data_IF_095988093798
#
_entry.id   IF_095988093798
#
_cell.length_a   1.000
_cell.length_b   1.000
_cell.length_c   1.000
_cell.angle_alpha   90.00
_cell.angle_beta   90.00
_cell.angle_gamma   90.00
#
_symmetry.space_group_name_H-M   'P 1'
#
loop_
_entity.id
_entity.type
_entity.pdbx_description
1 polymer ?
#
# COMPACT_ATOMS: atom_id res chain seq x y z
N UNK A 1 3.43 42.70 1.24
CA UNK A 1 4.86 42.24 1.38
C UNK A 1 4.75 41.05 2.59
N UNK A 2 4.74 39.85 2.20
CA UNK A 2 5.44 38.60 1.14
C UNK A 2 4.70 38.10 0.67
N UNK A 3 4.76 37.84 -0.62
CA UNK A 3 4.60 36.30 -1.49
C UNK A 3 6.16 35.64 -0.93
N UNK A 4 6.05 34.80 -1.25
CA UNK A 4 6.77 33.77 -1.75
C UNK A 4 7.29 32.38 -1.15
N UNK A 5 6.45 31.80 -0.09
CA UNK A 5 6.40 30.34 0.37
C UNK A 5 6.21 29.38 0.05
N UNK A 6 5.45 29.36 -1.68
CA UNK A 6 4.90 28.10 -1.92
C UNK A 6 5.20 27.73 -3.30
N UNK A 7 6.24 28.06 -3.87
CA UNK A 7 6.55 27.69 -5.08
C UNK A 7 7.88 26.84 -5.32
N UNK A 8 8.51 25.79 -3.59
CA UNK A 8 9.56 24.90 -4.13
C UNK A 8 8.72 23.52 -3.69
N UNK A 9 7.78 22.91 -3.25
CA UNK A 9 7.36 22.10 -3.07
C UNK A 9 7.01 21.12 -4.29
N UNK A 10 6.59 22.16 -6.00
CA UNK A 10 6.51 21.42 -6.94
C UNK A 10 7.70 21.33 -7.91
N UNK A 11 8.29 21.91 -7.58
CA UNK A 11 9.71 21.46 -8.79
C UNK A 11 10.48 20.40 -8.42
N UNK A 12 9.89 18.91 -7.64
CA UNK A 12 10.60 18.00 -7.42
C UNK A 12 10.55 16.85 -7.96
N UNK A 13 9.58 17.15 -9.02
CA UNK A 13 8.36 15.86 -9.74
C UNK A 13 9.06 16.18 -11.30
N UNK A 14 9.55 17.36 -11.73
CA UNK A 14 9.13 17.90 -13.47
C UNK A 14 10.87 17.61 -14.11
N UNK A 15 11.76 16.32 -13.40
CA UNK A 15 12.22 16.16 -15.17
C UNK A 15 11.97 15.25 -15.93
N UNK A 16 10.83 14.53 -15.37
CA UNK A 16 10.91 13.32 -16.37
C UNK A 16 9.86 14.09 -17.95
N UNK A 17 9.60 15.14 -18.15
CA UNK A 17 8.54 15.46 -18.78
C UNK A 17 8.75 16.81 -20.35
N UNK A 18 10.16 16.76 -20.05
CA UNK A 18 10.70 17.31 -21.29
C UNK A 18 11.00 15.79 -22.27
N UNK A 19 10.85 15.14 -22.26
CA UNK A 19 11.53 13.90 -23.53
C UNK A 19 10.23 13.98 -24.84
N UNK A 20 8.91 14.26 -24.34
CA UNK A 20 8.54 13.84 -25.22
C UNK A 20 7.55 15.26 -26.12
N UNK A 21 8.81 16.09 -26.24
CA UNK A 21 8.20 17.54 -26.79
C UNK A 21 9.42 17.58 -27.94
N UNK A 22 9.60 16.65 -29.12
CA UNK A 22 9.73 17.07 -30.48
C UNK A 22 9.26 15.82 -31.35
N UNK A 23 8.67 17.05 -32.18
CA UNK A 23 8.32 17.11 -33.79
C UNK A 23 6.96 16.19 -33.94
N UNK A 24 5.99 17.05 -34.20
CA UNK A 24 4.10 16.54 -34.52
C UNK A 24 4.50 15.85 -36.44
N UNK A 25 5.17 14.43 -35.94
CA UNK A 25 4.56 13.26 -37.15
C UNK A 25 2.89 13.29 -36.85
N UNK A 26 2.24 13.22 -37.87
CA UNK A 26 0.93 12.95 -38.21
C UNK A 26 0.51 11.84 -36.96
N UNK A 27 0.00 11.94 -36.23
CA UNK A 27 -0.62 11.02 -35.37
C UNK A 27 -1.04 9.67 -35.66
N UNK A 28 -0.89 8.81 -35.44
CA UNK A 28 -1.47 7.84 -35.56
C UNK A 28 -2.87 7.70 -34.91
N UNK A 29 -3.99 7.48 -36.00
CA UNK A 29 -4.85 7.43 -35.15
C UNK A 29 -5.37 6.21 -34.21
N UNK A 30 -6.13 6.69 -33.04
CA UNK A 30 -6.19 5.55 -31.98
C UNK A 30 -6.52 4.26 -32.70
N UNK A 31 -5.75 3.15 -32.65
CA UNK A 31 -6.19 1.78 -32.83
C UNK A 31 -7.36 1.75 -31.99
N UNK A 32 -8.64 1.10 -32.62
CA UNK A 32 -9.70 0.57 -31.47
C UNK A 32 -9.07 0.05 -30.43
N UNK A 33 -9.63 0.38 -29.43
CA UNK A 33 -8.87 -0.14 -28.00
C UNK A 33 -9.46 -2.00 -27.92
N UNK A 34 -8.47 -2.54 -27.99
CA UNK A 34 -8.82 -4.41 -27.69
C UNK A 34 -10.27 -4.53 -26.87
N UNK A 35 -11.35 -5.22 -27.31
CA UNK A 35 -12.50 -5.19 -26.61
C UNK A 35 -12.28 -5.78 -25.26
N UNK A 36 -11.46 -6.21 -25.13
CA UNK A 36 -10.88 -6.91 -23.58
C UNK A 36 -10.49 -5.69 -22.68
N UNK A 37 -9.88 -4.44 -23.06
CA UNK A 37 -9.39 -3.27 -22.57
C UNK A 37 -10.49 -2.03 -21.90
N UNK A 38 -11.98 -2.30 -23.29
CA UNK A 38 -13.41 -1.77 -22.50
C UNK A 38 -13.56 -2.33 -21.41
N UNK A 39 -13.90 -3.61 -21.70
CA UNK A 39 -14.65 -4.75 -20.28
C UNK A 39 -13.61 -4.60 -19.23
N UNK A 40 -12.59 -4.18 -19.45
CA UNK A 40 -11.58 -4.34 -18.25
C UNK A 40 -12.27 -2.38 -17.82
N UNK A 41 -12.15 -1.87 -18.30
CA UNK A 41 -12.52 -0.23 -18.07
C UNK A 41 -13.73 -0.09 -17.55
N UNK A 42 -15.04 -0.33 -18.08
CA UNK A 42 -16.17 -1.13 -17.63
C UNK A 42 -16.45 -1.22 -16.35
N UNK A 43 -15.51 -2.66 -16.15
CA UNK A 43 -15.67 -3.05 -14.69
C UNK A 43 -15.13 -2.45 -13.69
N UNK A 44 -13.88 -1.36 -13.90
CA UNK A 44 -13.09 -0.31 -13.04
C UNK A 44 -13.80 0.09 -12.38
N UNK A 45 -14.84 0.79 -13.42
CA UNK A 45 -16.13 2.12 -13.14
C UNK A 45 -17.08 1.37 -12.20
N UNK A 46 -17.62 0.45 -12.72
CA UNK A 46 -18.54 -0.66 -11.89
C UNK A 46 -17.79 -0.53 -10.20
N UNK A 47 -16.98 -0.92 -10.30
CA UNK A 47 -16.27 -1.47 -9.25
C UNK A 47 -16.33 -0.34 -8.14
N UNK A 48 -15.87 0.96 -8.66
CA UNK A 48 -15.78 2.27 -8.01
C UNK A 48 -16.93 3.25 -7.93
N UNK A 49 -18.02 2.95 -8.64
CA UNK A 49 -19.04 3.62 -8.59
C UNK A 49 -19.83 2.63 -7.47
N UNK A 50 -19.89 1.43 -7.07
CA UNK A 50 -19.83 0.82 -6.53
C UNK A 50 -19.62 0.85 -5.05
N UNK A 51 -18.32 1.23 -4.60
CA UNK A 51 -17.53 1.05 -3.69
C UNK A 51 -17.46 2.73 -2.65
N UNK A 52 -17.81 3.92 -4.21
CA UNK A 52 -18.51 4.96 -3.50
C UNK A 52 -19.63 5.14 -3.10
N UNK A 53 -20.61 4.48 -3.69
CA UNK A 53 -22.24 4.51 -2.78
C UNK A 53 -22.10 3.59 -1.49
N UNK A 54 -20.85 2.76 -1.38
CA UNK A 54 -20.97 2.43 0.07
C UNK A 54 -20.21 2.78 1.01
N UNK A 55 -18.95 3.91 0.74
CA UNK A 55 -18.59 5.03 1.28
C UNK A 55 -19.54 6.15 1.74
N UNK A 56 -20.25 6.37 0.94
CA UNK A 56 -21.47 7.41 1.28
C UNK A 56 -22.26 7.06 2.11
N UNK A 57 -23.25 5.66 1.90
CA UNK A 57 -23.39 4.70 3.01
C UNK A 57 -22.76 4.63 4.68
N UNK A 58 -21.80 4.78 4.22
CA UNK A 58 -20.55 4.61 5.86
C UNK A 58 -20.96 5.60 6.13
N UNK A 59 -20.46 7.10 5.48
CA UNK A 59 -20.63 8.52 6.05
C UNK A 59 -21.64 9.00 6.54
N UNK A 60 -22.97 8.28 6.02
CA UNK A 60 -24.03 8.88 6.58
C UNK A 60 -24.60 8.18 7.63
N UNK A 61 -23.96 7.19 8.02
CA UNK A 61 -24.33 5.86 9.48
C UNK A 61 -23.30 6.43 10.42
N UNK A 62 -21.85 7.15 9.75
CA UNK A 62 -20.89 7.42 10.69
C UNK A 62 -21.51 8.61 11.59
N UNK A 63 -22.12 9.58 10.38
CA UNK A 63 -22.71 10.90 10.93
C UNK A 63 -23.58 11.16 11.69
N UNK A 64 -24.84 9.72 11.58
CA UNK A 64 -25.79 9.65 12.68
C UNK A 64 -25.60 9.03 13.52
N UNK A 65 -24.56 8.66 14.08
CA UNK A 65 -23.68 7.84 15.06
C UNK A 65 -23.30 9.01 16.10
N UNK A 66 -22.57 9.85 15.21
CA UNK A 66 -21.85 11.21 16.01
C UNK A 66 -22.62 12.04 15.89
N UNK A 67 -23.91 12.38 15.46
CA UNK A 67 -25.03 13.33 15.95
C UNK A 67 -25.90 12.82 17.17
N UNK A 68 -25.76 11.56 17.46
CA UNK A 68 -26.87 10.79 18.43
C UNK A 68 -26.37 11.07 19.76
N UNK A 69 -27.13 12.28 20.65
CA UNK A 69 -26.92 12.74 22.09
C UNK A 69 -27.25 11.34 23.22
N UNK A 70 -28.12 10.53 22.53
CA UNK A 70 -28.61 9.92 23.37
C UNK A 70 -27.20 8.84 23.57
N UNK A 71 -26.19 8.91 23.18
CA UNK A 71 -24.77 7.88 23.41
C UNK A 71 -23.69 9.21 24.01
N UNK A 72 -22.90 7.95 24.82
CA UNK A 72 -21.97 8.59 25.33
C UNK A 72 -20.59 8.27 24.03
N UNK A 73 -19.25 9.30 24.65
CA UNK A 73 -18.94 9.63 23.34
C UNK A 73 -18.11 8.16 23.37
N UNK A 74 -17.96 7.33 24.40
CA UNK A 74 -17.66 6.28 24.33
C UNK A 74 -18.72 5.03 23.66
N UNK A 75 -19.47 5.56 23.52
CA UNK A 75 -20.48 4.52 23.06
C UNK A 75 -20.23 5.37 21.61
N UNK A 76 -20.26 6.11 20.95
CA UNK A 76 -20.49 6.51 19.85
C UNK A 76 -18.60 5.74 18.89
N UNK A 77 -17.73 6.47 19.75
CA UNK A 77 -16.70 5.64 19.23
C UNK A 77 -16.72 3.80 19.10
N UNK A 78 -17.09 3.07 20.13
CA UNK A 78 -17.60 1.57 19.83
C UNK A 78 -18.05 1.15 18.81
N UNK A 79 -19.28 2.31 18.60
CA UNK A 79 -20.00 1.74 17.19
C UNK A 79 -19.33 2.15 15.81
N UNK A 80 -18.79 3.16 15.83
CA UNK A 80 -17.92 3.97 14.58
C UNK A 80 -16.99 2.81 14.14
N UNK A 81 -16.01 2.52 15.56
CA UNK A 81 -15.14 1.26 15.19
C UNK A 81 -16.04 -0.60 14.80
N UNK A 82 -17.34 -0.17 15.34
CA UNK A 82 -17.75 -1.51 14.52
C UNK A 82 -17.99 -1.95 13.48
N UNK A 83 -18.66 -0.65 13.01
CA UNK A 83 -19.20 0.43 11.74
C UNK A 83 -17.75 0.29 10.47
N UNK A 84 -16.59 0.45 10.90
CA UNK A 84 -15.54 -0.01 10.32
C UNK A 84 -15.20 -1.32 9.73
N UNK A 85 -15.10 -2.01 10.92
CA UNK A 85 -15.13 -3.37 10.27
C UNK A 85 -15.91 -3.87 9.79
N UNK A 86 -17.16 -3.06 9.73
CA UNK A 86 -18.01 -3.99 8.00
C UNK A 86 -17.48 -3.10 7.25
N UNK A 87 -16.74 -2.53 6.97
CA UNK A 87 -16.68 -1.89 5.50
C UNK A 87 -15.34 -2.01 5.16
N UNK A 88 -14.22 -2.65 6.71
CA UNK A 88 -12.78 -2.52 6.16
C UNK A 88 -12.40 -3.82 4.85
N UNK A 89 -13.08 -4.86 5.37
CA UNK A 89 -13.09 -5.73 3.76
C UNK A 89 -13.40 -4.82 2.64
N UNK A 90 -14.21 -4.44 2.51
CA UNK A 90 -15.06 -3.88 1.04
C UNK A 90 -13.67 -3.24 0.57
N UNK A 91 -13.27 -2.25 1.09
CA UNK A 91 -12.04 -1.16 1.33
C UNK A 91 -11.09 -2.25 0.80
N UNK A 92 -10.46 -3.27 1.68
CA UNK A 92 -9.63 -4.10 0.91
C UNK A 92 -9.90 -4.40 -0.69
N UNK A 93 -10.88 -5.41 -0.56
CA UNK A 93 -11.52 -5.96 -2.11
C UNK A 93 -10.94 -4.78 -3.00
N UNK A 94 -11.79 -3.63 -3.09
CA UNK A 94 -11.65 -2.49 -3.92
C UNK A 94 -9.82 -2.34 -4.36
N UNK A 95 -9.25 -1.92 -3.25
CA UNK A 95 -7.69 -1.41 -3.04
C UNK A 95 -6.96 -2.73 -3.59
N UNK A 96 -7.28 -4.52 -3.55
CA UNK A 96 -6.77 -5.15 -4.24
C UNK A 96 -7.42 -5.30 -5.96
N UNK A 97 -8.17 -4.98 -5.60
CA UNK A 97 -8.77 -4.84 -7.27
C UNK A 97 -8.10 -3.99 -8.35
N UNK A 98 -7.83 -2.77 -7.64
CA UNK A 98 -7.63 -1.17 -8.70
C UNK A 98 -5.76 -1.50 -8.36
N UNK A 99 -5.23 -2.57 -7.64
CA UNK A 99 -3.83 -2.56 -7.65
C UNK A 99 -3.27 -4.02 -9.09
N UNK A 100 -4.51 -5.07 -8.71
CA UNK A 100 -4.41 -5.88 -9.82
C UNK A 100 -4.71 -5.16 -11.15
N UNK A 101 -5.43 -4.12 -11.24
CA UNK A 101 -5.60 -3.49 -12.69
C UNK A 101 -4.65 -2.47 -13.36
N UNK A 102 -4.13 -2.08 -12.47
CA UNK A 102 -2.55 -0.80 -11.84
C UNK A 102 -1.58 -1.72 -12.84
N UNK A 103 -1.46 -3.26 -12.26
CA UNK A 103 -0.76 -4.18 -12.77
C UNK A 103 -0.76 -4.72 -14.24
N UNK A 104 -2.26 -5.05 -14.27
CA UNK A 104 -2.59 -5.28 -15.86
C UNK A 104 -2.19 -4.26 -16.82
N UNK A 105 -2.41 -2.89 -16.50
CA UNK A 105 -2.21 -1.76 -17.38
C UNK A 105 -0.57 -1.83 -17.44
N UNK A 106 -0.04 -1.42 -16.53
CA UNK A 106 1.37 -1.21 -16.72
C UNK A 106 2.46 -2.59 -17.25
N UNK A 107 1.49 -4.16 -17.23
CA UNK A 107 2.33 -5.09 -17.70
C UNK A 107 1.81 -5.00 -19.25
N UNK A 108 0.51 -4.25 -19.57
CA UNK A 108 0.05 -3.89 -21.05
C UNK A 108 1.34 -2.75 -21.65
N UNK A 109 1.56 -1.63 -21.11
CA UNK A 109 2.42 -0.85 -21.27
C UNK A 109 3.73 -1.28 -21.29
N UNK A 110 4.25 -2.11 -21.11
CA UNK A 110 5.68 -2.52 -21.47
C UNK A 110 5.64 -3.50 -22.54
N UNK A 111 4.32 -4.29 -22.65
CA UNK A 111 4.47 -5.08 -23.87
C UNK A 111 4.47 -4.40 -25.07
N UNK A 112 4.14 -3.05 -24.94
CA UNK A 112 4.34 -2.19 -26.01
C UNK A 112 5.84 -1.47 -26.49
N UNK A 113 6.84 -1.98 -25.25
CA UNK A 113 8.03 -1.21 -25.00
C UNK A 113 9.06 -1.82 -25.94
N UNK A 114 9.52 -1.74 -27.15
CA UNK A 114 10.39 -2.40 -27.92
C UNK A 114 12.08 -1.96 -27.02
N UNK A 115 11.88 -3.01 -26.50
CA UNK A 115 13.57 -3.14 -25.44
C UNK A 115 14.23 -3.04 -26.55
N UNK A 116 14.50 -4.13 -27.35
CA UNK A 116 15.09 -4.42 -28.40
C UNK A 116 15.30 -3.15 -29.12
N UNK A 117 14.53 -2.77 -29.51
CA UNK A 117 14.88 -1.40 -30.19
C UNK A 117 15.76 -0.27 -29.63
N UNK A 118 15.25 0.00 -27.91
CA UNK A 118 15.97 1.09 -27.59
C UNK A 118 17.07 0.14 -26.81
N UNK A 119 16.96 -0.68 -26.97
CA UNK A 119 18.76 -1.09 -26.49
C UNK A 119 19.75 -1.51 -28.33
N UNK A 120 18.82 -1.24 -28.84
CA UNK A 120 19.64 -1.25 -29.99
C UNK A 120 20.10 0.87 -30.78
N UNK A 121 19.16 1.23 -30.30
CA UNK A 121 19.32 2.26 -29.78
C UNK A 121 20.41 3.46 -28.97
N UNK A 122 20.34 2.54 -27.78
CA UNK A 122 21.19 2.68 -26.93
C UNK A 122 22.64 2.71 -27.54
N UNK A 123 23.35 1.16 -27.47
CA UNK A 123 24.27 0.71 -28.28
C UNK A 123 24.47 1.54 -29.36
N UNK A 124 23.64 2.22 -30.26
CA UNK A 124 24.04 2.74 -31.53
C UNK A 124 25.19 4.28 -30.84
N UNK A 125 24.60 4.95 -30.02
CA UNK A 125 24.98 5.91 -28.91
C UNK A 125 26.44 6.15 -29.20
N UNK A 126 26.58 7.74 -29.81
CA UNK A 126 28.28 7.46 -29.77
C UNK A 126 28.63 7.60 -28.22
N UNK A 127 28.28 8.62 -27.33
CA UNK A 127 28.80 8.55 -26.28
C UNK A 127 28.67 7.02 -25.01
N UNK A 128 27.79 6.04 -26.12
CA UNK A 128 27.66 4.70 -25.13
C UNK A 128 28.78 4.00 -25.89
N UNK A 129 29.61 4.06 -27.07
CA UNK A 129 30.22 3.41 -28.04
C UNK A 129 31.11 3.83 -27.44
N UNK A 130 31.80 5.29 -27.07
CA UNK A 130 33.29 5.93 -26.60
C UNK A 130 33.00 5.39 -25.65
N UNK A 131 32.48 5.01 -24.42
CA UNK A 131 32.35 4.43 -23.36
C UNK A 131 33.08 2.71 -23.05
N UNK A 132 32.38 2.03 -24.18
CA UNK A 132 32.54 0.79 -24.25
C UNK A 132 33.93 0.94 -24.68
N UNK A 133 34.35 1.45 -25.53
CA UNK A 133 35.77 1.15 -26.12
C UNK A 133 36.92 2.01 -25.80
N UNK A 134 36.71 2.93 -24.50
CA UNK A 134 37.31 3.59 -23.34
C UNK A 134 37.18 2.26 -22.77
N UNK A 135 36.02 1.84 -21.97
CA UNK A 135 36.20 0.68 -20.72
C UNK A 135 36.85 -0.19 -21.23
N UNK A 136 36.84 -1.37 -22.44
CA UNK A 136 37.75 -2.34 -23.24
C UNK A 136 38.86 -1.61 -23.11
N UNK A 137 39.23 -0.80 -23.63
CA UNK A 137 41.13 -0.17 -23.59
C UNK A 137 41.51 -0.81 -21.86
N UNK A 138 40.64 0.32 -20.72
CA UNK A 138 40.37 0.24 -19.57
C UNK A 138 40.23 -1.27 -18.60
N UNK A 139 39.60 -2.11 -19.52
CA UNK A 139 39.25 -3.13 -18.23
C UNK A 139 37.95 -3.27 -17.41
N UNK A 140 37.70 -2.58 -17.68
CA UNK A 140 36.71 -1.31 -16.76
C UNK A 140 35.06 -1.91 -16.93
N UNK A 141 34.66 -1.82 -18.06
CA UNK A 141 32.88 -1.90 -17.64
C UNK A 141 32.48 -3.40 -17.11
N UNK A 142 33.12 -4.43 -17.45
CA UNK A 142 32.94 -5.68 -16.60
C UNK A 142 33.47 -5.43 -15.26
N UNK A 143 34.26 -4.76 -14.78
CA UNK A 143 34.90 -5.05 -13.33
C UNK A 143 34.19 -3.95 -12.45
N UNK A 144 34.17 -3.02 -13.08
CA UNK A 144 33.19 -1.64 -12.47
C UNK A 144 31.92 -1.79 -12.13
N UNK A 145 31.48 -2.20 -13.03
CA UNK A 145 29.74 -2.69 -13.39
C UNK A 145 29.20 -3.78 -12.26
N UNK A 146 30.17 -4.69 -12.34
CA UNK A 146 30.18 -6.00 -11.31
C UNK A 146 30.31 -5.20 -9.43
N UNK A 147 31.51 -4.80 -9.74
CA UNK A 147 31.97 -4.15 -8.15
C UNK A 147 30.73 -3.46 -7.51
N UNK A 148 30.17 -2.44 -8.41
CA UNK A 148 28.90 -1.31 -8.39
C UNK A 148 27.73 -1.98 -7.70
N UNK A 149 26.98 -3.35 -8.34
CA UNK A 149 26.39 -4.16 -8.36
C UNK A 149 26.13 -5.47 -7.75
N UNK A 150 27.45 -5.68 -7.11
CA UNK A 150 27.83 -7.15 -6.31
C UNK A 150 26.90 -6.82 -4.76
N UNK A 151 26.72 -5.73 -4.13
CA UNK A 151 26.59 -5.78 -3.03
C UNK A 151 24.79 -6.34 -3.54
N UNK A 152 24.14 -6.33 -4.19
CA UNK A 152 22.79 -6.95 -4.64
C UNK A 152 22.90 -8.51 -5.27
N UNK A 153 23.81 -8.64 -5.99
CA UNK A 153 24.07 -9.75 -7.03
C UNK A 153 24.95 -11.06 -6.77
N UNK A 154 26.07 -10.58 -5.28
CA UNK A 154 26.45 -11.55 -4.69
C UNK A 154 27.11 -10.46 -3.75
N UNK A 155 26.34 -11.09 -2.36
CA UNK A 155 26.52 -10.38 -1.02
C UNK A 155 28.14 -10.92 -0.67
N UNK A 156 28.46 -10.55 0.42
CA UNK A 156 29.91 -10.92 0.84
C UNK A 156 29.08 -11.95 2.12
N UNK A 157 30.06 -12.75 2.50
CA UNK A 157 29.05 -13.38 4.32
C UNK A 157 29.22 -12.61 5.66
N UNK A 158 29.94 -11.40 5.24
CA UNK A 158 29.37 -10.43 6.23
C UNK A 158 28.48 -9.28 5.96
N UNK A 159 28.16 -9.40 4.82
CA UNK A 159 27.16 -8.08 4.26
C UNK A 159 25.80 -9.33 4.15
N UNK A 160 26.04 -10.78 4.18
CA UNK A 160 24.78 -11.27 4.44
C UNK A 160 24.20 -11.48 6.23
N UNK A 161 25.01 -11.38 6.85
CA UNK A 161 25.04 -11.21 8.32
C UNK A 161 24.76 -9.97 8.87
N UNK A 162 24.46 -8.70 8.44
CA UNK A 162 24.45 -7.66 8.49
C UNK A 162 22.91 -7.62 8.04
N UNK A 163 22.65 -8.02 6.81
CA UNK A 163 21.01 -8.27 6.21
C UNK A 163 20.07 -9.04 7.52
N UNK A 164 20.78 -10.18 7.90
CA UNK A 164 20.03 -11.60 8.90
C UNK A 164 20.06 -10.44 10.23
N UNK A 165 21.17 -9.98 10.86
CA UNK A 165 21.03 -9.00 12.03
C UNK A 165 19.85 -8.36 11.71
N UNK A 166 19.43 -7.27 10.62
CA UNK A 166 18.65 -6.41 10.22
C UNK A 166 16.88 -6.76 10.36
N UNK A 167 17.21 -8.16 9.51
CA UNK A 167 15.89 -8.60 9.66
C UNK A 167 15.36 -9.00 10.98
N UNK A 168 15.97 -9.69 11.52
CA UNK A 168 15.84 -10.39 13.56
C UNK A 168 15.92 -9.20 14.04
N UNK A 169 15.97 -8.02 14.11
CA UNK A 169 16.13 -7.05 14.81
C UNK A 169 14.52 -6.14 14.00
N UNK A 170 14.19 -6.91 13.13
CA UNK A 170 12.68 -6.65 12.47
C UNK A 170 11.79 -6.81 13.50
N UNK A 171 12.09 -8.52 12.98
CA UNK A 171 11.00 -9.29 13.50
C UNK A 171 10.96 -9.17 15.17
N UNK A 172 12.09 -8.92 16.08
CA UNK A 172 12.07 -8.41 17.32
C UNK A 172 11.07 -7.67 17.86
N UNK A 173 11.24 -6.48 16.72
CA UNK A 173 10.83 -5.39 16.99
C UNK A 173 8.97 -5.53 16.85
N UNK A 174 8.47 -6.54 15.92
CA UNK A 174 7.29 -6.79 15.45
C UNK A 174 6.58 -7.50 16.54
N UNK A 175 7.72 -9.01 16.83
CA UNK A 175 7.27 -9.24 17.89
C UNK A 175 6.38 -8.53 19.50
N UNK A 176 7.92 -7.77 19.53
CA UNK A 176 7.28 -6.91 20.92
C UNK A 176 5.95 -5.90 20.81
N UNK A 177 6.12 -5.41 19.83
CA UNK A 177 4.99 -4.56 19.04
C UNK A 177 3.61 -5.46 19.20
N UNK A 178 3.54 -6.91 18.91
CA UNK A 178 2.14 -7.50 19.23
C UNK A 178 2.15 -8.01 20.80
N UNK A 179 3.08 -8.02 21.24
CA UNK A 179 3.27 -8.41 22.88
C UNK A 179 2.56 -7.56 23.74
N UNK A 180 3.22 -6.02 23.16
CA UNK A 180 2.63 -4.73 23.92
C UNK A 180 0.76 -4.67 23.81
N UNK A 181 0.84 -4.80 22.37
CA UNK A 181 -0.91 -4.55 21.94
C UNK A 181 -2.16 -5.95 22.63
N UNK A 182 -1.23 -6.90 23.20
CA UNK A 182 -1.71 -8.26 24.08
C UNK A 182 -1.56 -7.95 24.99
N UNK A 183 -0.86 -7.20 25.84
CA UNK A 183 -1.02 -6.45 27.19
C UNK A 183 -1.69 -5.39 27.57
N UNK A 184 -1.69 -4.70 26.32
CA UNK A 184 -2.35 -3.85 26.69
C UNK A 184 -4.32 -3.92 26.25
N UNK A 185 -4.42 -5.48 25.93
CA UNK A 185 -5.96 -6.08 25.79
C UNK A 185 -6.11 -7.19 27.68
N UNK A 186 -5.16 -6.97 28.37
CA UNK A 186 -4.96 -7.77 29.45
C UNK A 186 -6.20 -6.50 29.91
N UNK A 187 -7.91 -6.85 29.79
CA UNK A 187 -8.87 -6.09 30.86
C UNK A 187 -8.41 -5.85 32.18
N UNK A 188 -8.81 -4.73 32.76
CA UNK A 188 -8.29 -5.00 34.04
C UNK A 188 -9.28 -5.59 34.88
N UNK A 189 -8.85 -6.63 35.76
CA UNK A 189 -9.68 -7.72 36.60
C UNK A 189 -11.12 -6.93 36.99
N UNK A 190 -12.33 -6.74 36.46
CA UNK A 190 -13.23 -6.09 36.97
C UNK A 190 -13.16 -6.67 39.05
N UNK A 191 -13.43 -5.62 39.71
CA UNK A 191 -13.37 -5.85 41.27
C UNK A 191 -14.80 -6.94 41.17
N UNK A 192 -14.32 -8.12 42.01
CA UNK A 192 -15.53 -8.64 42.18
C UNK A 192 -16.08 -8.35 43.37
N UNK A 193 -18.00 -9.15 42.52
CA UNK A 193 -19.20 -8.76 42.30
C UNK A 193 -19.77 -9.18 43.95
N UNK A 194 -20.12 -8.43 44.90
CA UNK A 194 -20.61 -8.29 45.90
C UNK A 194 -21.34 -10.08 46.05
N UNK A 195 -21.06 -10.73 47.23
CA UNK A 195 -21.44 -11.80 47.37
C UNK A 195 -23.27 -12.11 47.71
N UNK A 196 -24.22 -12.46 46.94
CA UNK A 196 -25.27 -12.86 46.96
C UNK A 196 -25.73 -13.05 48.61
N UNK A 197 -27.28 -12.95 48.96
CA UNK A 197 -27.18 -13.65 50.10
C UNK A 197 -27.53 -15.02 50.21
N UNK A 198 -27.36 -16.03 51.07
CA UNK A 198 -27.93 -17.02 50.98
C UNK A 198 -29.72 -17.44 51.22
N UNK A 199 -29.89 -18.40 50.70
CA UNK A 199 -31.59 -18.51 50.34
C UNK A 199 -32.40 -18.73 51.65
N UNK A 200 -32.92 -18.81 52.03
CA UNK A 200 -33.16 -19.26 53.36
C UNK A 200 -33.86 -20.46 53.42
N UNK A 201 -33.31 -21.47 54.66
CA UNK A 201 -33.42 -22.56 55.18
C UNK A 201 -34.96 -23.37 54.72
N UNK A 202 -35.08 -24.58 54.17
CA UNK A 202 -36.92 -25.05 54.38
C UNK A 202 -37.41 -24.77 55.81
N UNK A 203 -38.94 -24.91 55.56
CA UNK A 203 -39.32 -24.87 57.10
C UNK A 203 -39.00 -26.50 57.68
N UNK A 204 -38.64 -26.44 58.75
CA UNK A 204 -38.86 -27.91 59.10
C UNK A 204 -40.39 -28.63 59.22
N UNK A 205 -40.38 -29.89 59.01
CA UNK A 205 -41.16 -30.87 59.07
C UNK A 205 -41.69 -30.90 60.70
N UNK A 206 -43.33 -30.48 60.81
CA UNK A 206 -43.59 -31.68 62.14
C UNK A 206 -43.62 -32.82 62.25
N UNK A 207 -42.40 -33.20 63.41
CA UNK A 207 -42.84 -34.55 63.91
C UNK A 207 -43.73 -35.18 63.87
N UNK A 208 -44.12 -36.08 63.44
CA UNK A 208 -45.56 -37.51 63.87
C UNK A 208 -45.04 -38.66 64.07
#
# INVERSE_FOLDING_TARGET
MIRLLSLTAALALAPLSSVLAQTPGPAPTPAPAPASAEAAEARMEAAAEAFEARMETFGERAEAISEDESLSEAERGRRIAALWSDYAPDVAAFTAETTKHATEMAAQALKDIDVDAIVAEALNDPEVKQAMEEGMQKGVVTAEGIARNSAWTNPTPEQMETYSLVAQYALDQAADAVVEDEAAAEVPEAPEAPEAPEPPAPPARPAA
#
